data_IF_165645897522
#
_entry.id   IF_165645897522
#
_cell.length_a   1.000
_cell.length_b   1.000
_cell.length_c   1.000
_cell.angle_alpha   90.00
_cell.angle_beta   90.00
_cell.angle_gamma   90.00
#
_symmetry.space_group_name_H-M   'P 1'
#
loop_
_entity.id
_entity.type
_entity.pdbx_description
1 polymer ?
#
# COMPACT_ATOMS: atom_id res chain seq x y z
N UNK A 1 19.20 15.02 0.71
CA UNK A 1 19.36 15.64 -1.08
C UNK A 1 20.03 16.75 -1.27
N UNK A 2 20.77 16.88 -0.07
CA UNK A 2 21.81 18.09 -0.20
C UNK A 2 23.16 16.97 -1.02
N UNK A 3 23.59 15.70 -0.71
CA UNK A 3 24.35 14.99 -1.12
C UNK A 3 23.85 14.18 -1.96
N UNK A 4 23.16 14.74 -2.64
CA UNK A 4 22.45 14.12 -4.24
C UNK A 4 22.76 14.75 -5.00
N UNK A 5 23.51 14.64 -5.98
CA UNK A 5 23.88 15.33 -7.12
C UNK A 5 23.04 15.83 -7.60
N UNK A 6 23.41 17.19 -8.67
CA UNK A 6 22.74 18.37 -8.80
C UNK A 6 21.73 17.55 -10.03
N UNK A 7 22.64 16.89 -10.71
CA UNK A 7 22.01 16.09 -11.96
C UNK A 7 20.66 15.12 -12.01
N UNK A 8 20.63 14.44 -10.66
CA UNK A 8 20.47 13.21 -10.08
C UNK A 8 18.76 13.75 -9.49
N UNK A 9 19.03 14.99 -8.78
CA UNK A 9 18.30 16.05 -8.45
C UNK A 9 17.12 16.52 -9.32
N UNK A 10 17.76 17.24 -10.31
CA UNK A 10 17.07 17.69 -11.76
C UNK A 10 15.79 16.58 -12.24
N UNK A 11 16.58 14.93 -12.43
CA UNK A 11 15.96 13.79 -12.45
C UNK A 11 14.70 13.68 -11.69
N UNK A 12 14.49 13.55 -10.53
CA UNK A 12 13.78 13.58 -9.12
C UNK A 12 12.81 14.72 -9.37
N UNK A 13 13.27 15.73 -9.50
CA UNK A 13 12.19 17.12 -9.67
C UNK A 13 11.13 16.80 -11.04
N UNK A 14 11.94 16.41 -12.12
CA UNK A 14 11.19 15.97 -13.41
C UNK A 14 10.16 15.27 -13.21
N UNK A 15 10.83 14.28 -12.75
CA UNK A 15 9.56 12.83 -12.67
C UNK A 15 8.85 13.10 -11.60
N UNK A 16 9.02 13.65 -9.96
CA UNK A 16 7.90 14.55 -9.05
C UNK A 16 6.90 15.09 -10.30
N UNK A 17 6.94 15.90 -10.91
CA UNK A 17 6.59 16.80 -11.67
C UNK A 17 5.60 16.11 -12.81
N UNK A 18 6.25 15.35 -13.81
CA UNK A 18 5.44 14.30 -14.33
C UNK A 18 4.58 13.56 -13.98
N UNK A 19 4.98 12.85 -13.02
CA UNK A 19 4.37 11.81 -12.65
C UNK A 19 2.66 12.38 -11.91
N UNK A 20 3.21 13.65 -10.97
CA UNK A 20 2.74 14.51 -9.85
C UNK A 20 1.39 14.85 -11.07
N UNK A 21 1.55 15.28 -12.55
CA UNK A 21 0.86 15.58 -12.92
C UNK A 21 -0.12 14.10 -13.85
N UNK A 22 0.24 13.42 -13.93
CA UNK A 22 -0.40 11.87 -14.54
C UNK A 22 -1.56 11.53 -12.83
N UNK A 23 -1.02 11.82 -11.81
CA UNK A 23 -1.66 11.58 -10.72
C UNK A 23 -2.70 12.51 -10.59
N UNK A 24 -2.72 13.59 -10.72
CA UNK A 24 -3.90 14.55 -10.91
C UNK A 24 -4.83 14.70 -12.18
N UNK A 25 -4.33 14.33 -12.76
CA UNK A 25 -5.26 14.69 -13.92
C UNK A 25 -5.81 13.16 -15.15
N UNK A 26 -4.52 12.41 -15.14
CA UNK A 26 -5.02 11.03 -15.74
C UNK A 26 -5.35 9.70 -15.06
N UNK A 27 -5.27 9.42 -14.11
CA UNK A 27 -5.57 8.53 -12.78
C UNK A 27 -6.77 8.72 -12.20
N UNK A 28 -7.41 10.16 -12.08
CA UNK A 28 -8.46 9.51 -11.63
C UNK A 28 -9.71 9.50 -12.70
N UNK A 29 -9.36 9.21 -13.47
CA UNK A 29 -10.06 8.89 -15.08
C UNK A 29 -10.16 7.73 -14.66
N UNK A 30 -8.72 6.83 -14.85
CA UNK A 30 -8.66 5.35 -14.66
C UNK A 30 -9.54 4.89 -13.34
N UNK A 31 -9.45 5.31 -12.47
CA UNK A 31 -9.81 4.91 -11.35
C UNK A 31 -11.10 4.82 -11.31
N UNK A 32 -11.84 6.16 -12.18
CA UNK A 32 -13.28 6.32 -12.29
C UNK A 32 -13.92 5.30 -13.71
N UNK A 33 -13.19 5.09 -14.84
CA UNK A 33 -13.72 3.74 -15.40
C UNK A 33 -13.34 2.63 -14.75
N UNK A 34 -12.40 1.90 -14.36
CA UNK A 34 -12.29 0.79 -13.09
C UNK A 34 -13.07 0.48 -12.28
N UNK A 35 -13.59 1.69 -11.85
CA UNK A 35 -15.13 1.44 -10.50
C UNK A 35 -16.26 1.01 -11.52
N UNK A 36 -16.64 1.90 -12.53
CA UNK A 36 -17.60 1.96 -13.27
C UNK A 36 -17.51 0.67 -14.28
N UNK A 37 -16.40 0.07 -13.94
CA UNK A 37 -16.49 -1.46 -15.14
C UNK A 37 -16.46 -2.53 -13.92
N UNK A 38 -16.22 -2.27 -12.76
CA UNK A 38 -16.28 -3.31 -11.61
C UNK A 38 -17.98 -2.99 -10.81
N UNK A 39 -18.49 -2.35 -11.12
CA UNK A 39 -19.80 -2.02 -10.66
C UNK A 39 -20.76 -2.75 -11.52
N UNK A 40 -20.69 -2.51 -12.74
CA UNK A 40 -21.79 -2.95 -13.79
C UNK A 40 -21.22 -4.71 -14.07
N UNK A 41 -20.26 -5.16 -13.70
CA UNK A 41 -19.90 -6.58 -13.90
C UNK A 41 -20.45 -7.05 -12.46
N UNK A 42 -20.03 -6.43 -11.32
CA UNK A 42 -20.70 -7.37 -10.08
C UNK A 42 -22.03 -7.07 -9.90
N UNK A 43 -22.62 -5.67 -10.40
CA UNK A 43 -24.50 -5.69 -10.15
C UNK A 43 -25.09 -6.85 -11.48
N UNK A 44 -24.50 -7.28 -12.45
CA UNK A 44 -24.55 -8.24 -13.17
C UNK A 44 -24.70 -9.52 -12.82
N UNK A 45 -23.14 -10.14 -11.89
CA UNK A 45 -23.56 -11.35 -11.20
C UNK A 45 -24.58 -11.49 -9.95
N UNK A 46 -24.70 -10.23 -9.55
CA UNK A 46 -25.67 -9.87 -8.15
C UNK A 46 -26.85 -10.58 -8.68
N UNK A 47 -27.09 -9.74 -9.66
CA UNK A 47 -28.65 -10.33 -10.57
C UNK A 47 -28.86 -11.55 -11.11
N UNK A 48 -27.69 -12.38 -11.45
CA UNK A 48 -27.77 -14.10 -12.13
C UNK A 48 -28.08 -14.51 -10.66
N UNK A 49 -28.42 -14.34 -9.48
CA UNK A 49 -28.83 -15.44 -8.23
C UNK A 49 -27.59 -15.16 -6.97
N UNK A 50 -26.62 -13.88 -7.41
CA UNK A 50 -25.55 -14.50 -5.76
C UNK A 50 -25.58 -13.29 -4.89
N UNK A 51 -26.58 -12.49 -4.75
CA UNK A 51 -26.98 -11.79 -3.52
C UNK A 51 -25.88 -11.50 -2.57
N UNK A 52 -24.85 -12.59 -2.13
CA UNK A 52 -24.47 -12.44 -1.07
C UNK A 52 -23.15 -11.41 -1.63
N UNK A 53 -22.79 -11.21 -2.47
CA UNK A 53 -21.79 -9.58 -3.23
C UNK A 53 -22.30 -8.89 -3.07
N UNK A 54 -23.76 -8.27 -2.71
CA UNK A 54 -24.05 -7.14 -2.61
C UNK A 54 -23.35 -6.16 -1.92
N UNK A 55 -23.07 -6.33 -1.00
CA UNK A 55 -22.18 -5.72 0.22
C UNK A 55 -20.50 -5.18 -0.54
N UNK A 56 -20.14 -5.53 -1.96
CA UNK A 56 -19.48 -4.89 -2.55
C UNK A 56 -19.28 -3.71 -3.17
N UNK A 57 -20.86 -3.41 -3.46
CA UNK A 57 -21.56 -2.65 -4.59
C UNK A 57 -20.97 -1.03 -3.43
N UNK A 58 -21.10 -1.00 -2.35
CA UNK A 58 -20.95 0.72 -1.35
C UNK A 58 -19.77 0.68 -0.96
N UNK A 59 -18.96 -0.78 -0.45
CA UNK A 59 -17.60 -0.70 -0.77
C UNK A 59 -16.30 -0.11 -1.29
N UNK A 60 -16.94 -1.15 -2.68
CA UNK A 60 -15.83 -0.31 -3.83
C UNK A 60 -16.04 0.98 -3.82
N UNK A 61 -17.56 1.72 -3.95
CA UNK A 61 -17.40 2.85 -4.51
C UNK A 61 -17.04 3.56 -3.40
N UNK A 62 -16.91 3.75 -2.34
CA UNK A 62 -16.30 4.41 -1.17
C UNK A 62 -14.79 4.62 -1.26
N UNK A 63 -14.17 2.97 -1.27
CA UNK A 63 -12.59 3.00 -1.38
C UNK A 63 -11.88 3.57 -2.41
N UNK A 64 -12.86 2.71 -3.63
CA UNK A 64 -12.44 3.41 -5.02
C UNK A 64 -12.24 5.67 -4.76
N UNK A 65 -13.44 5.72 -4.29
CA UNK A 65 -13.17 7.32 -4.34
C UNK A 65 -12.17 7.93 -3.29
N UNK A 66 -12.10 7.25 -2.17
CA UNK A 66 -10.93 7.50 -1.14
C UNK A 66 -9.84 7.46 -2.29
N UNK A 67 -9.35 6.30 -2.55
CA UNK A 67 -8.20 6.28 -2.94
C UNK A 67 -7.79 7.40 -4.14
N UNK A 68 -8.62 7.72 -5.30
CA UNK A 68 -8.84 8.77 -6.29
C UNK A 68 -8.72 9.73 -5.71
N UNK A 69 -9.19 10.35 -4.26
CA UNK A 69 -8.73 11.47 -3.66
C UNK A 69 -7.58 11.75 -3.24
N UNK A 70 -7.13 10.43 -2.69
CA UNK A 70 -5.70 10.53 -1.98
C UNK A 70 -4.58 10.58 -3.44
N UNK A 71 -4.68 9.81 -4.37
CA UNK A 71 -4.03 9.57 -5.58
C UNK A 71 -3.55 11.30 -5.91
N UNK A 72 -5.32 12.04 -6.56
CA UNK A 72 -5.00 13.45 -6.62
C UNK A 72 -4.52 14.18 -5.81
N UNK A 73 -4.71 14.21 -4.30
CA UNK A 73 -3.94 15.27 -3.50
C UNK A 73 -2.41 14.71 -3.66
N UNK A 74 -1.96 13.62 -3.61
CA UNK A 74 -0.42 13.06 -3.73
C UNK A 74 0.13 13.58 -5.12
N UNK A 75 -0.77 13.76 -6.44
CA UNK A 75 -0.54 14.47 -6.94
C UNK A 75 0.02 15.74 -7.33
N UNK A 76 -0.52 16.47 -6.52
CA UNK A 76 -0.83 17.83 -6.54
C UNK A 76 0.43 18.10 -5.33
N UNK A 77 0.81 17.32 -4.34
CA UNK A 77 1.71 17.50 -3.36
C UNK A 77 3.07 16.83 -4.32
N UNK A 78 3.04 16.39 -4.93
CA UNK A 78 4.18 15.84 -5.89
C UNK A 78 4.93 16.94 -6.77
N UNK A 79 4.25 17.69 -7.55
CA UNK A 79 4.21 18.95 -8.30
C UNK A 79 4.66 19.96 -7.42
N UNK A 80 3.59 20.38 -6.23
CA UNK A 80 4.73 21.38 -5.31
C UNK A 80 5.51 21.23 -5.02
N UNK A 81 6.40 20.19 -4.48
CA UNK A 81 7.75 19.65 -4.26
C UNK A 81 8.63 20.09 -4.88
N UNK A 82 8.27 19.62 -6.36
CA UNK A 82 9.21 19.35 -7.17
C UNK A 82 10.50 20.47 -7.17
N UNK A 83 9.87 21.51 -6.96
CA UNK A 83 11.20 22.96 -7.14
C UNK A 83 11.74 22.46 -5.78
N UNK A 84 11.48 22.17 -4.63
CA UNK A 84 11.91 21.97 -3.10
C UNK A 84 13.05 20.76 -3.93
N UNK A 85 12.84 19.66 -4.19
CA UNK A 85 13.00 18.79 -4.89
C UNK A 85 14.52 18.87 -5.31
N UNK A 86 14.96 19.82 -6.02
CA UNK A 86 15.52 20.64 -7.21
C UNK A 86 16.71 21.68 -6.35
N UNK A 87 16.04 21.98 -5.38
CA UNK A 87 17.02 22.99 -3.88
C UNK A 87 17.79 21.83 -3.45
N UNK A 88 16.85 21.17 -2.94
CA UNK A 88 17.72 19.40 -2.26
C UNK A 88 17.65 20.02 -0.85
N UNK A 89 16.14 19.80 -0.74
CA UNK A 89 15.59 20.38 0.56
C UNK A 89 15.11 18.73 0.98
N UNK A 90 16.26 18.29 2.21
CA UNK A 90 15.99 17.01 2.72
C UNK A 90 14.81 16.18 2.79
N UNK A 91 13.82 16.89 3.56
CA UNK A 91 12.49 16.31 4.08
C UNK A 91 11.23 15.81 2.68
N UNK A 92 11.60 16.49 1.22
CA UNK A 92 10.95 16.30 0.15
C UNK A 92 11.42 14.59 -0.25
N UNK A 93 12.16 13.86 0.02
CA UNK A 93 12.75 12.65 0.09
C UNK A 93 12.01 11.89 0.83
N UNK A 94 11.85 11.28 1.93
CA UNK A 94 10.26 10.67 2.46
C UNK A 94 8.95 11.31 2.08
N UNK A 95 8.59 12.49 2.03
CA UNK A 95 7.57 12.76 1.29
C UNK A 95 7.32 12.26 0.01
N UNK A 96 8.19 12.40 -0.89
CA UNK A 96 8.22 12.23 -2.10
C UNK A 96 7.55 10.47 -2.24
N UNK A 97 8.83 9.52 -1.46
CA UNK A 97 8.19 8.26 -1.36
C UNK A 97 6.81 8.14 -0.87
N UNK A 98 6.15 8.86 0.68
CA UNK A 98 4.80 8.25 0.47
C UNK A 98 4.15 8.83 -0.74
N UNK A 99 4.38 10.23 -1.02
CA UNK A 99 3.15 10.25 -2.04
C UNK A 99 3.17 9.50 -3.42
N UNK A 100 4.30 8.77 -3.71
CA UNK A 100 4.41 7.39 -5.03
C UNK A 100 3.88 6.49 -4.60
N UNK A 101 4.11 6.01 -2.77
CA UNK A 101 3.22 4.76 -2.49
C UNK A 101 2.06 4.98 -3.05
N UNK A 102 1.18 5.95 -2.86
CA UNK A 102 -0.31 5.96 -2.61
C UNK A 102 -0.70 5.63 -4.11
N UNK A 103 -0.17 5.95 -5.29
CA UNK A 103 -0.75 5.07 -6.69
C UNK A 103 -0.90 3.42 -6.69
N UNK A 104 0.87 2.88 -5.93
CA UNK A 104 1.07 1.89 -5.42
C UNK A 104 0.01 0.86 -5.21
N UNK A 105 -0.19 1.49 -3.87
CA UNK A 105 -1.14 0.76 -2.88
C UNK A 105 -2.23 0.60 -2.97
N UNK A 106 -3.08 1.69 -3.89
CA UNK A 106 -4.10 1.95 -4.09
C UNK A 106 -4.53 1.07 -5.30
N UNK A 107 -3.88 1.03 -6.77
CA UNK A 107 -3.86 0.67 -7.78
C UNK A 107 -3.78 -1.14 -7.07
N UNK A 108 -3.05 -1.87 -6.16
CA UNK A 108 -3.10 -2.76 -6.54
C UNK A 108 -4.19 -3.73 -5.56
N UNK A 109 -4.90 -2.70 -4.90
CA UNK A 109 -5.95 -2.88 -3.83
C UNK A 109 -6.97 -2.97 -5.00
N UNK A 110 -7.23 -1.67 -5.90
CA UNK A 110 -8.23 -2.08 -6.73
C UNK A 110 -8.11 -2.62 -7.94
N UNK A 111 -6.91 -3.29 -8.67
CA UNK A 111 -6.94 -4.42 -9.23
C UNK A 111 -7.48 -5.58 -9.24
N UNK A 112 -7.42 -6.29 -7.79
CA UNK A 112 -8.33 -7.64 -7.20
C UNK A 112 -10.10 -7.80 -7.71
N UNK A 113 -10.38 -6.59 -7.00
CA UNK A 113 -11.73 -6.52 -7.59
C UNK A 113 -11.71 -6.41 -8.50
N UNK A 114 -11.20 -5.95 -9.98
CA UNK A 114 -10.73 -5.88 -11.16
C UNK A 114 -10.63 -6.90 -11.70
N UNK A 115 -10.09 -8.09 -11.34
CA UNK A 115 -9.98 -9.14 -11.91
C UNK A 115 -10.65 -10.36 -11.26
N UNK A 116 -11.50 -9.58 -10.37
CA UNK A 116 -12.54 -10.92 -10.06
C UNK A 116 -14.04 -10.78 -10.90
N UNK A 117 -14.02 -9.40 -11.37
CA UNK A 117 -15.21 -9.28 -12.03
C UNK A 117 -15.06 -8.98 -13.58
N UNK A 118 -14.09 -8.42 -13.86
CA UNK A 118 -13.96 -7.63 -15.46
C UNK A 118 -12.72 -8.26 -16.12
N UNK A 119 -13.15 -8.68 -17.68
CA UNK A 119 -12.64 -9.45 -18.24
C UNK A 119 -11.21 -8.54 -18.74
N UNK A 120 -10.44 -8.75 -19.04
CA UNK A 120 -9.19 -8.44 -20.53
C UNK A 120 -7.86 -7.81 -18.92
N UNK A 121 -7.53 -6.71 -20.04
CA UNK A 121 -6.24 -6.19 -18.99
C UNK A 121 -6.75 -5.20 -17.96
N UNK A 122 -6.03 -5.27 -16.87
CA UNK A 122 -6.48 -4.98 -15.57
C UNK A 122 -5.59 -3.24 -15.94
N UNK A 123 -7.29 -2.59 -15.68
CA UNK A 123 -6.01 -0.97 -15.82
C UNK A 123 -5.78 -0.15 -14.49
N UNK A 124 -5.98 -0.77 -13.14
CA UNK A 124 -5.58 -0.67 -12.26
C UNK A 124 -3.99 -0.86 -11.58
N UNK A 125 -3.56 -2.04 -12.64
CA UNK A 125 -2.02 -2.41 -12.43
C UNK A 125 -1.35 -0.81 -13.39
N UNK A 126 -1.75 -0.32 -14.22
CA UNK A 126 -1.34 0.70 -14.35
C UNK A 126 -1.16 2.01 -13.62
N UNK A 127 -1.87 2.09 -12.91
CA UNK A 127 -1.94 2.94 -11.46
C UNK A 127 -0.70 2.50 -11.18
N UNK A 128 -0.56 1.18 -10.34
CA UNK A 128 -0.05 0.79 -9.22
C UNK A 128 1.51 0.92 -10.04
N UNK A 129 1.85 0.85 -11.46
CA UNK A 129 3.63 1.00 -11.97
C UNK A 129 3.83 2.06 -12.43
N UNK A 130 2.87 3.48 -12.73
CA UNK A 130 3.11 4.73 -12.19
C UNK A 130 3.23 5.16 -11.10
N UNK A 131 2.79 4.71 -9.98
CA UNK A 131 3.71 4.81 -8.79
C UNK A 131 4.62 4.16 -8.12
N UNK A 132 5.01 3.15 -8.74
CA UNK A 132 6.09 2.01 -8.47
C UNK A 132 7.49 2.79 -9.39
N UNK A 133 7.34 3.24 -10.57
CA UNK A 133 8.44 4.06 -11.15
C UNK A 133 8.86 5.01 -10.53
N UNK A 134 7.87 5.95 -9.74
CA UNK A 134 8.49 6.85 -9.48
C UNK A 134 8.88 6.74 -7.92
N UNK A 135 8.52 5.71 -7.16
CA UNK A 135 8.67 5.30 -6.04
C UNK A 135 10.60 4.55 -5.91
N UNK A 136 10.36 3.68 -7.07
CA UNK A 136 12.13 3.20 -7.22
C UNK A 136 13.19 3.83 -7.88
N UNK A 137 12.49 4.59 -9.01
CA UNK A 137 13.65 6.11 -9.17
C UNK A 137 14.08 6.27 -8.28
N UNK A 138 13.24 7.04 -7.39
CA UNK A 138 13.51 7.88 -6.07
C UNK A 138 14.79 7.09 -5.08
N UNK A 139 14.34 5.77 -5.28
CA UNK A 139 15.21 5.40 -3.83
C UNK A 139 16.55 5.26 -4.55
N UNK A 140 16.50 4.90 -5.99
CA UNK A 140 17.64 4.84 -6.73
C UNK A 140 18.79 6.00 -6.71
N UNK A 141 17.85 7.22 -7.54
CA UNK A 141 18.41 8.42 -7.63
C UNK A 141 18.93 8.92 -6.33
N UNK A 142 18.67 8.61 -5.13
CA UNK A 142 19.12 9.27 -4.09
C UNK A 142 20.20 8.91 -3.20
N UNK A 143 21.01 9.69 -2.32
CA UNK A 143 22.53 9.83 -2.68
C UNK A 143 22.53 8.47 -1.49
N UNK A 144 23.32 7.66 -1.78
CA UNK A 144 23.54 6.58 -0.80
C UNK A 144 24.75 5.29 -1.42
N UNK A 145 25.08 4.35 -0.48
CA UNK A 145 25.85 2.85 -1.15
C UNK A 145 24.90 2.41 -2.13
N UNK A 146 25.83 1.45 -2.97
CA UNK A 146 24.17 0.43 -4.04
C UNK A 146 24.11 -0.34 -2.60
N UNK A 147 24.48 -0.77 -1.64
CA UNK A 147 23.74 -2.00 -1.10
C UNK A 147 22.57 -1.00 -0.44
N UNK A 148 22.90 0.24 0.18
CA UNK A 148 21.92 0.97 1.09
C UNK A 148 20.76 1.18 -0.02
N UNK A 149 20.57 1.42 -1.37
CA UNK A 149 19.72 1.39 -1.84
C UNK A 149 18.79 0.53 -2.40
N UNK A 150 19.54 -0.92 -2.95
CA UNK A 150 19.02 -2.53 -2.97
C UNK A 150 17.91 -2.89 -1.70
N UNK A 151 18.77 -2.04 -0.50
CA UNK A 151 18.36 -2.69 1.18
C UNK A 151 16.80 -2.22 0.84
N UNK A 152 16.83 -0.53 1.19
CA UNK A 152 15.97 0.31 1.10
C UNK A 152 14.89 -0.34 -0.27
N UNK A 153 15.35 -0.62 -1.81
CA UNK A 153 14.59 -0.63 -2.64
C UNK A 153 13.85 -2.11 -2.11
N UNK A 154 14.17 -3.19 -1.46
CA UNK A 154 13.39 -4.03 -0.81
C UNK A 154 12.60 -4.15 -0.11
N UNK A 155 13.75 -3.38 1.42
CA UNK A 155 12.73 -3.49 2.46
C UNK A 155 11.29 -2.56 1.92
N UNK A 156 11.50 -1.33 1.72
CA UNK A 156 10.16 -0.61 1.24
C UNK A 156 9.28 -1.17 0.27
N UNK A 157 9.47 -1.91 -0.45
CA UNK A 157 8.93 -3.00 -1.48
C UNK A 157 7.67 -3.56 -0.92
N UNK A 158 8.25 -4.38 0.12
CA UNK A 158 7.86 -5.41 0.77
C UNK A 158 6.56 -5.00 2.21
N UNK A 159 7.34 -3.84 3.00
CA UNK A 159 6.57 -2.51 3.39
C UNK A 159 4.96 -2.68 2.22
N UNK A 160 4.89 -1.79 0.83
CA UNK A 160 4.44 -1.31 0.51
C UNK A 160 3.59 -2.71 0.02
N UNK A 161 3.94 -3.78 -0.43
CA UNK A 161 3.35 -4.92 -0.84
C UNK A 161 1.98 -5.44 0.66
N UNK A 162 2.81 -5.71 1.66
CA UNK A 162 2.10 -5.76 3.22
C UNK A 162 1.26 -5.06 3.32
N UNK A 163 0.98 -3.73 3.01
CA UNK A 163 0.26 -2.27 2.94
C UNK A 163 -0.78 -2.89 2.24
N UNK A 164 -1.29 -3.01 0.91
CA UNK A 164 -1.72 -3.46 0.16
C UNK A 164 -2.78 -4.74 0.51
N UNK A 165 -2.16 -5.75 0.64
CA UNK A 165 -2.53 -7.28 1.17
C UNK A 165 -3.37 -6.63 2.85
N UNK A 166 -3.08 -6.10 3.63
CA UNK A 166 -3.33 -5.73 4.76
C UNK A 166 -4.84 -5.14 4.47
N UNK A 167 -4.80 -3.93 4.02
CA UNK A 167 -5.72 -2.85 3.46
C UNK A 167 -7.00 -4.12 2.55
N UNK A 168 -6.47 -4.75 1.14
CA UNK A 168 -7.62 -5.70 1.22
C UNK A 168 -8.25 -7.07 1.78
N UNK A 169 -7.63 -7.62 2.89
CA UNK A 169 -7.98 -7.96 3.97
C UNK A 169 -8.98 -7.56 4.71
N UNK A 170 -8.88 -6.45 5.62
CA UNK A 170 -9.63 -5.71 6.12
C UNK A 170 -10.72 -4.95 4.95
N UNK A 171 -10.77 -4.68 3.85
CA UNK A 171 -12.07 -4.55 2.96
C UNK A 171 -13.23 -6.01 2.51
N UNK A 172 -12.17 -7.06 2.49
CA UNK A 172 -12.67 -7.86 2.08
C UNK A 172 -13.48 -8.84 3.92
N UNK A 173 -12.52 -8.82 4.74
CA UNK A 173 -13.79 -8.68 5.85
C UNK A 173 -14.85 -8.01 5.76
N UNK A 174 -15.36 -6.60 6.03
CA UNK A 174 -15.98 -5.39 5.60
C UNK A 174 -17.18 -6.25 4.77
N UNK A 175 -16.75 -6.79 3.92
CA UNK A 175 -18.21 -6.91 2.84
C UNK A 175 -18.53 -8.46 3.03
N UNK A 176 -17.47 -9.05 3.45
CA UNK A 176 -18.01 -10.51 4.14
C UNK A 176 -18.96 -10.51 5.61
N UNK A 177 -18.16 -9.62 6.33
CA UNK A 177 -18.92 -9.82 7.60
C UNK A 177 -20.77 -9.15 7.03
N UNK A 178 -20.37 -7.66 6.35
CA UNK A 178 -21.65 -7.36 5.65
C UNK A 178 -23.08 -8.65 5.58
N UNK A 179 -22.62 -9.41 4.98
CA UNK A 179 -23.65 -9.96 4.31
C UNK A 179 -23.53 -11.84 5.35
N UNK A 180 -22.81 -11.73 6.52
CA UNK A 180 -22.99 -13.04 7.21
C UNK A 180 -24.24 -13.34 7.92
N UNK A 181 -24.09 -14.63 7.75
CA UNK A 181 -25.65 -15.11 8.43
C UNK A 181 -25.74 -14.89 9.86
N UNK A 182 -27.24 -14.10 9.72
CA UNK A 182 -27.56 -13.58 11.34
C UNK A 182 -27.01 -12.39 11.66
N UNK A 183 -26.76 -12.04 10.65
CA UNK A 183 -26.75 -9.75 10.76
C UNK A 183 -27.35 -9.74 11.58
N UNK A 184 -27.56 -8.43 12.64
CA UNK A 184 -26.02 -7.90 13.27
C UNK A 184 -25.59 -8.73 13.70
N UNK A 185 -25.48 -10.35 14.14
CA UNK A 185 -25.05 -11.10 15.55
C UNK A 185 -23.61 -11.84 14.80
N UNK A 186 -23.28 -12.78 15.93
CA UNK A 186 -22.10 -13.30 15.37
C UNK A 186 -22.31 -14.61 15.22
N UNK A 187 -22.10 -15.40 14.57
CA UNK A 187 -22.69 -17.63 14.78
C UNK A 187 -21.86 -17.87 15.84
N UNK A 188 -20.77 -17.39 15.54
CA UNK A 188 -19.29 -18.28 15.97
C UNK A 188 -18.12 -17.80 16.21
N UNK A 189 -17.75 -18.41 16.79
CA UNK A 189 -15.62 -17.46 17.08
C UNK A 189 -14.73 -17.38 16.09
N UNK A 190 -15.46 -18.71 14.67
CA UNK A 190 -14.91 -18.47 13.17
C UNK A 190 -15.06 -16.54 12.99
N UNK A 191 -16.60 -16.14 12.88
CA UNK A 191 -16.86 -14.87 12.58
C UNK A 191 -15.89 -14.18 12.98
N UNK A 192 -16.07 -13.88 14.78
CA UNK A 192 -15.52 -13.42 15.58
C UNK A 192 -14.13 -13.01 15.20
N UNK A 193 -13.13 -14.01 15.03
CA UNK A 193 -12.13 -14.19 14.41
C UNK A 193 -11.76 -13.49 13.18
N UNK A 194 -12.52 -13.84 12.47
CA UNK A 194 -12.46 -12.97 11.02
C UNK A 194 -12.54 -11.82 10.87
N UNK A 195 -13.62 -11.31 11.97
CA UNK A 195 -14.09 -9.83 12.14
C UNK A 195 -12.55 -8.91 12.65
N UNK A 196 -12.04 -9.75 13.68
CA UNK A 196 -10.72 -9.23 14.10
C UNK A 196 -9.75 -9.16 13.51
N UNK A 197 -9.32 -9.94 12.62
CA UNK A 197 -8.46 -10.31 11.89
C UNK A 197 -8.38 -9.34 10.67
N UNK A 198 -9.85 -8.92 10.27
CA UNK A 198 -9.85 -7.90 9.39
C UNK A 198 -9.49 -6.15 10.02
N UNK A 199 -10.12 -6.22 11.57
CA UNK A 199 -9.82 -4.55 12.09
C UNK A 199 -8.23 -4.28 12.40
N UNK A 200 -7.86 -5.55 12.58
CA UNK A 200 -6.42 -4.95 13.06
C UNK A 200 -4.62 -5.59 11.75
N UNK A 201 -5.51 -6.03 10.57
CA UNK A 201 -4.96 -5.72 9.33
C UNK A 201 -4.76 -3.87 8.90
N UNK A 202 -6.03 -3.35 9.42
CA UNK A 202 -6.74 -2.02 9.20
C UNK A 202 -5.86 -1.16 9.71
N UNK A 203 -5.77 -2.00 10.79
CA UNK A 203 -4.82 -0.76 11.99
C UNK A 203 -3.16 -0.51 11.51
N UNK A 204 -3.03 -2.03 11.73
CA UNK A 204 -1.63 -2.09 10.78
C UNK A 204 -1.26 -1.50 9.22
N UNK A 205 -2.04 -1.45 8.62
CA UNK A 205 -1.87 -0.21 6.92
C UNK A 205 -1.66 1.16 7.56
N UNK A 206 -1.86 1.53 8.53
CA UNK A 206 -1.72 2.85 9.49
C UNK A 206 -0.24 2.92 9.40
N UNK A 207 0.20 1.89 10.70
CA UNK A 207 1.79 1.76 11.10
C UNK A 207 2.86 1.51 9.55
N UNK A 208 2.19 0.64 8.50
CA UNK A 208 3.04 0.45 7.33
C UNK A 208 3.35 1.78 6.61
N UNK A 209 2.27 2.56 6.39
CA UNK A 209 2.55 3.38 5.58
C UNK A 209 3.57 4.44 6.41
N UNK A 210 3.19 4.96 7.45
CA UNK A 210 4.06 5.87 8.50
C UNK A 210 5.55 5.08 8.27
N UNK A 211 5.91 4.02 7.89
CA UNK A 211 7.05 3.28 8.38
C UNK A 211 7.67 3.70 6.96
N UNK A 212 7.37 4.16 5.75
CA UNK A 212 7.64 4.14 4.38
C UNK A 212 8.66 5.37 4.85
N UNK A 213 7.88 6.88 5.25
CA UNK A 213 8.85 8.06 4.93
C UNK A 213 9.94 7.86 6.31
N UNK A 214 9.74 7.32 7.44
CA UNK A 214 10.87 7.07 8.52
C UNK A 214 11.65 6.28 8.17
N UNK A 215 11.56 5.35 7.65
CA UNK A 215 12.27 4.17 6.71
C UNK A 215 12.93 4.98 6.30
N UNK A 216 12.45 5.67 5.00
CA UNK A 216 13.48 6.12 4.25
C UNK A 216 14.56 7.11 4.84
N UNK A 217 14.18 7.77 5.61
CA UNK A 217 15.20 8.35 6.28
C UNK A 217 16.16 7.89 7.20
N UNK A 218 16.28 6.56 7.30
CA UNK A 218 16.97 5.54 7.98
C UNK A 218 16.19 5.50 9.68
N UNK A 219 15.01 6.10 9.81
CA UNK A 219 14.62 6.58 11.42
C UNK A 219 14.28 5.21 12.25
N UNK A 220 14.63 4.66 13.42
CA UNK A 220 14.18 4.05 14.41
C UNK A 220 12.84 3.86 14.64
N UNK A 221 12.50 4.87 14.64
CA UNK A 221 10.48 5.28 14.83
C UNK A 221 10.07 4.20 13.52
N UNK A 222 10.41 4.68 12.43
CA UNK A 222 10.00 3.66 11.39
C UNK A 222 10.23 2.51 11.46
N UNK A 223 11.13 1.85 11.88
CA UNK A 223 11.29 0.38 12.16
C UNK A 223 10.43 -0.25 13.05
N UNK A 224 10.37 0.48 14.35
CA UNK A 224 9.53 -0.08 15.19
C UNK A 224 7.79 -0.27 14.42
N UNK A 225 7.36 0.57 13.66
CA UNK A 225 6.15 0.98 13.10
C UNK A 225 6.00 -0.35 11.96
N UNK A 226 6.60 -0.41 11.30
CA UNK A 226 7.00 -1.96 10.60
C UNK A 226 7.51 -2.63 11.11
N UNK A 227 7.64 -3.10 11.95
CA UNK A 227 8.13 -4.89 13.01
C UNK A 227 6.70 -4.28 13.68
N UNK A 228 6.16 -3.44 14.60
CA UNK A 228 4.87 -3.88 15.32
C UNK A 228 3.71 -4.37 14.12
N UNK A 229 3.61 -3.57 13.27
CA UNK A 229 2.73 -4.15 11.96
C UNK A 229 2.66 -5.33 11.63
N UNK A 230 3.77 -5.76 11.19
CA UNK A 230 4.56 -7.40 10.88
C UNK A 230 4.29 -8.36 12.05
N UNK A 231 4.16 -8.06 13.29
CA UNK A 231 4.22 -9.20 14.16
C UNK A 231 2.32 -8.83 14.24
N UNK A 232 1.95 -7.84 14.56
CA UNK A 232 0.83 -8.10 14.67
C UNK A 232 -0.45 -8.31 13.53
N UNK A 233 0.31 -8.72 12.06
CA UNK A 233 -0.24 -9.41 11.24
C UNK A 233 0.04 -10.59 11.35
N UNK A 234 1.39 -11.47 11.72
CA UNK A 234 1.73 -12.36 11.67
C UNK A 234 0.50 -13.14 12.72
N UNK A 235 0.85 -12.65 14.16
CA UNK A 235 0.28 -13.14 15.45
C UNK A 235 -1.39 -13.32 15.03
N UNK A 236 -2.03 -12.79 13.95
CA UNK A 236 -3.87 -12.89 13.61
C UNK A 236 -4.12 -13.44 12.53
N UNK A 237 -3.16 -13.19 11.52
CA UNK A 237 -3.26 -14.16 10.24
C UNK A 237 -2.49 -15.77 10.10
N UNK A 238 -1.62 -16.02 10.90
CA UNK A 238 -1.72 -17.31 11.47
C UNK A 238 -2.47 -18.03 11.71
N UNK A 239 -3.19 -17.62 13.00
CA UNK A 239 -4.09 -18.87 13.24
C UNK A 239 -5.27 -18.94 12.42
N UNK A 240 -5.83 -17.54 11.83
CA UNK A 240 -6.53 -17.33 10.94
C UNK A 240 -6.52 -18.08 9.77
N UNK A 241 -5.76 -18.40 9.08
CA UNK A 241 -5.35 -19.79 8.44
C UNK A 241 -5.81 -21.17 8.45
N UNK A 242 -5.68 -21.27 9.67
CA UNK A 242 -6.06 -22.35 10.07
C UNK A 242 -6.67 -23.01 10.48
N UNK A 243 -7.83 -21.43 10.87
CA UNK A 243 -9.44 -21.87 10.65
C UNK A 243 -10.14 -21.61 9.42
N UNK A 244 -9.47 -20.76 9.19
CA UNK A 244 -9.80 -20.57 7.39
C UNK A 244 -9.27 -20.69 6.27
N UNK A 245 -9.01 -22.06 5.77
CA UNK A 245 -8.35 -22.87 4.83
C UNK A 245 -9.27 -22.83 3.27
N UNK A 246 -10.29 -22.38 2.92
CA UNK A 246 -11.03 -22.04 2.34
C UNK A 246 -9.76 -21.14 0.84
N UNK A 247 -9.31 -19.73 1.31
CA UNK A 247 -8.55 -19.01 0.39
C UNK A 247 -6.84 -19.20 1.04
N UNK A 248 -6.19 -18.64 0.28
CA UNK A 248 -4.80 -18.76 1.02
C UNK A 248 -4.05 -16.95 1.42
N UNK A 249 -5.27 -16.51 1.52
CA UNK A 249 -5.38 -14.99 1.85
C UNK A 249 -4.43 -14.62 2.85
N UNK A 250 -4.73 -15.18 4.07
CA UNK A 250 -4.17 -14.89 5.02
C UNK A 250 -2.32 -15.82 5.20
N UNK A 251 -2.39 -16.77 4.84
CA UNK A 251 -0.84 -17.34 4.34
C UNK A 251 -0.39 -15.97 3.70
N UNK A 252 -0.67 -15.25 2.67
CA UNK A 252 0.14 -14.78 1.92
C UNK A 252 0.15 -13.42 2.76
N UNK A 253 -0.20 -12.41 3.77
CA UNK A 253 -0.24 -11.73 4.29
C UNK A 253 0.95 -12.04 6.04
N UNK A 254 0.78 -13.71 6.04
CA UNK A 254 1.58 -13.65 7.36
C UNK A 254 3.40 -13.78 5.75
N UNK A 255 3.11 -14.80 5.08
CA UNK A 255 4.73 -14.40 4.20
C UNK A 255 4.81 -13.68 4.13
N UNK A 256 4.37 -12.27 3.40
CA UNK A 256 4.74 -10.85 3.31
C UNK A 256 5.21 -10.25 4.60
N UNK A 257 4.66 -10.44 6.35
CA UNK A 257 4.80 -10.09 7.31
C UNK A 257 6.25 -10.51 7.53
N UNK A 258 6.24 -11.75 7.08
CA UNK A 258 7.45 -12.55 7.38
C UNK A 258 8.88 -12.27 6.76
N UNK A 259 8.54 -11.81 5.22
CA UNK A 259 9.09 -10.87 4.59
C UNK A 259 9.96 -9.36 5.24
N UNK A 260 8.76 -8.62 5.41
CA UNK A 260 9.21 -7.49 6.00
C UNK A 260 10.16 -7.64 7.29
N UNK A 261 10.01 -8.56 8.14
CA UNK A 261 10.47 -8.91 9.36
C UNK A 261 12.18 -9.71 9.04
N UNK A 262 12.09 -9.91 7.52
CA UNK A 262 13.44 -10.28 7.38
C UNK A 262 14.73 -9.35 7.22
N UNK A 263 13.84 -8.49 5.92
CA UNK A 263 14.57 -7.08 6.43
C UNK A 263 14.89 -5.79 7.41
N UNK A 264 13.93 -5.97 8.01
CA UNK A 264 13.94 -5.39 9.45
C UNK A 264 14.84 -6.02 10.52
N UNK A 265 14.89 -7.14 10.96
CA UNK A 265 14.89 -7.64 12.37
C UNK A 265 16.58 -8.48 11.48
N UNK A 266 17.07 -8.85 10.70
CA UNK A 266 18.51 -9.56 10.14
C UNK A 266 19.52 -8.21 10.43
N UNK A 267 20.66 -8.80 10.84
CA UNK A 267 21.36 -7.72 11.20
C UNK A 267 21.75 -6.91 9.51
N UNK A 268 22.10 -7.61 8.95
CA UNK A 268 23.03 -7.16 7.43
C UNK A 268 21.88 -6.17 7.01
N UNK A 269 20.71 -6.49 6.51
CA UNK A 269 19.61 -5.52 6.48
C UNK A 269 19.48 -4.40 7.42
N UNK A 270 19.35 -4.56 8.32
CA UNK A 270 19.17 -3.56 9.54
C UNK A 270 20.57 -2.49 9.52
N UNK A 271 21.20 -2.60 9.41
CA UNK A 271 22.40 -2.06 8.98
C UNK A 271 22.23 -0.96 8.35
N UNK A 272 22.00 -1.63 6.94
CA UNK A 272 21.89 -0.74 5.51
C UNK A 272 20.55 -0.17 5.60
N UNK A 273 19.92 0.08 6.62
CA UNK A 273 18.39 -0.01 6.60
C UNK A 273 18.00 1.54 7.45
N UNK A 274 19.18 1.43 8.37
CA UNK A 274 18.86 2.44 9.57
C UNK A 274 20.50 3.15 9.06
N UNK A 275 20.72 4.51 9.88
CA UNK A 275 21.40 5.71 9.77
C UNK A 275 22.12 5.22 11.40
N UNK A 276 22.79 5.06 11.78
CA UNK A 276 23.56 4.97 12.95
C UNK A 276 23.64 6.50 13.20
N UNK A 277 23.05 7.26 13.58
CA UNK A 277 22.84 8.71 14.36
C UNK A 277 22.42 8.02 15.40
N UNK A 278 23.65 8.09 16.32
CA UNK A 278 23.00 8.16 18.04
C UNK A 278 21.56 8.64 18.53
N UNK A 279 20.99 7.97 19.47
CA UNK A 279 19.30 8.62 20.07
C UNK A 279 19.34 9.78 20.22
N UNK A 280 18.37 10.79 19.20
CA UNK A 280 18.15 11.78 19.73
C UNK A 280 17.03 11.49 21.22
N UNK A 281 17.02 12.11 22.17
CA UNK A 281 16.28 12.27 23.09
C UNK A 281 14.61 12.36 22.72
#
# INVERSE_FOLDING_TARGET
MKETSQTNRNIMAVIAAVIGLVMAYVIPFLVQTSLERVLVYLSAHIKAGNPAFSSGLPLFDFSYSIWRALIFAGGAGLVVIAWEIKKGSEWTFPLALTLFALPSVGGFYMFLPYISWVPGFPLPMVISFIGLAGYWSFIFLHHGTKIQKWVRFAALTFIGMLTTHAFTIGIGAQRTMATRPGHPMYPDFTWWLFRWAGEVNWVAVIFLFMSIPLLAMGKRRGWWMAVISSIAILMINVPTQFIRTKTLDYLYGALLAAGVLVFTLVPYFKKHLLEDKSPEA
#
